data_IF_071610309189
#
_entry.id   IF_071610309189
#
_cell.length_a   1.000
_cell.length_b   1.000
_cell.length_c   1.000
_cell.angle_alpha   90.00
_cell.angle_beta   90.00
_cell.angle_gamma   90.00
#
_symmetry.space_group_name_H-M   'P 1'
#
loop_
_entity.id
_entity.type
_entity.pdbx_description
1 polymer ?
#
# COMPACT_ATOMS: atom_id res chain seq x y z
N UNK A 1 1.91 -8.44 8.67
CA UNK A 1 1.90 -7.60 9.64
C UNK A 1 0.52 -6.80 9.59
N UNK A 2 0.47 -5.99 10.98
CA UNK A 2 -0.71 -5.62 10.98
C UNK A 2 -0.91 -3.83 10.47
N UNK A 3 0.24 -3.76 9.68
CA UNK A 3 0.58 -2.06 9.26
C UNK A 3 1.88 -1.35 8.86
N UNK A 4 1.51 -0.77 8.42
CA UNK A 4 3.31 0.38 8.00
C UNK A 4 3.88 0.64 10.00
N UNK A 5 2.85 0.88 10.65
CA UNK A 5 3.17 1.10 11.90
C UNK A 5 3.05 -0.54 13.13
N UNK A 6 3.63 -1.11 12.75
CA UNK A 6 3.84 -2.55 13.68
C UNK A 6 5.49 -2.75 14.04
N UNK A 7 5.36 -2.36 15.09
CA UNK A 7 6.47 -2.58 16.69
C UNK A 7 6.99 -4.03 16.15
N UNK A 8 8.58 -3.81 15.71
CA UNK A 8 9.18 -4.65 15.82
C UNK A 8 10.03 -4.99 16.78
N UNK A 9 10.56 -3.76 17.58
CA UNK A 9 11.33 -4.01 18.89
C UNK A 9 10.77 -3.32 19.92
N UNK A 10 10.13 -3.17 20.83
CA UNK A 10 10.03 -2.48 22.17
C UNK A 10 10.11 -2.98 23.83
N UNK A 11 10.96 -2.49 23.76
CA UNK A 11 11.94 -2.78 24.99
C UNK A 11 12.83 -1.92 25.44
N UNK A 12 12.94 -1.64 26.74
CA UNK A 12 13.93 -0.46 27.40
C UNK A 12 13.41 0.94 26.42
N UNK A 13 14.93 1.45 26.37
CA UNK A 13 14.70 2.67 24.98
C UNK A 13 14.93 2.12 23.64
N UNK A 14 15.18 0.85 23.34
CA UNK A 14 14.86 0.20 22.32
C UNK A 14 13.33 0.17 21.29
N UNK A 15 12.80 1.08 20.14
CA UNK A 15 11.64 0.92 20.07
C UNK A 15 11.54 1.49 18.94
N UNK A 16 11.67 -0.22 17.94
CA UNK A 16 11.60 -0.36 16.31
C UNK A 16 10.46 -0.10 15.67
N UNK A 17 9.76 0.76 14.84
CA UNK A 17 8.55 0.00 13.90
C UNK A 17 9.10 -0.41 12.75
N UNK A 18 8.56 -0.89 12.10
CA UNK A 18 8.09 -1.34 10.78
C UNK A 18 9.26 0.06 9.51
N UNK A 19 8.35 1.18 9.64
CA UNK A 19 8.88 2.27 8.75
C UNK A 19 9.63 2.76 9.06
N UNK A 20 10.33 2.49 10.57
CA UNK A 20 11.85 2.73 10.69
C UNK A 20 12.94 1.70 10.04
N UNK A 21 12.57 0.73 9.90
CA UNK A 21 13.11 -0.28 9.04
C UNK A 21 13.51 0.00 7.77
N UNK A 22 12.46 0.44 7.06
CA UNK A 22 11.93 1.04 5.91
C UNK A 22 12.60 2.33 5.51
N UNK A 23 13.08 2.89 6.09
CA UNK A 23 13.45 3.79 6.36
C UNK A 23 15.28 3.88 6.65
N UNK A 24 15.94 3.33 7.41
CA UNK A 24 16.79 2.43 7.60
C UNK A 24 17.83 1.66 6.34
N UNK A 25 17.06 1.26 5.43
CA UNK A 25 17.18 0.45 4.64
C UNK A 25 17.18 1.04 3.23
N UNK A 26 16.87 1.87 3.02
CA UNK A 26 15.97 2.81 1.87
C UNK A 26 15.45 2.04 1.30
N UNK A 27 13.95 1.56 1.67
CA UNK A 27 13.62 0.81 0.61
C UNK A 27 12.16 1.62 0.73
N UNK A 28 11.66 1.12 -0.55
CA UNK A 28 10.25 1.75 -0.88
C UNK A 28 8.91 0.84 -0.91
N UNK A 29 7.84 1.12 -0.97
CA UNK A 29 6.47 0.95 0.12
C UNK A 29 5.65 0.49 -1.25
N UNK A 30 5.04 -0.49 -1.29
CA UNK A 30 4.26 -1.03 -2.32
C UNK A 30 3.00 -1.38 -0.80
N UNK A 31 1.61 -0.32 -1.12
CA UNK A 31 0.39 -1.10 -0.27
C UNK A 31 -0.72 -1.69 -0.61
N UNK A 32 -0.81 -2.66 0.12
CA UNK A 32 -1.98 -3.64 -0.10
C UNK A 32 -3.01 -3.57 0.67
N UNK A 33 -4.08 -3.25 0.12
CA UNK A 33 -5.21 -2.24 0.83
C UNK A 33 -6.36 -3.09 0.62
N UNK A 34 -7.41 -3.39 1.25
CA UNK A 34 -8.60 -4.60 1.03
C UNK A 34 -9.34 -3.19 0.64
N UNK A 35 -10.22 -3.57 -0.77
CA UNK A 35 -10.85 -3.12 -1.77
C UNK A 35 -12.10 -2.89 -0.89
N UNK A 36 -12.60 -3.12 0.15
CA UNK A 36 -14.01 -2.74 0.53
C UNK A 36 -13.58 -1.50 1.22
N UNK A 37 -14.90 -1.56 2.49
CA UNK A 37 -15.32 -0.63 3.06
C UNK A 37 -14.46 0.34 4.02
N UNK A 38 -14.14 1.40 3.52
CA UNK A 38 -13.04 2.01 4.53
C UNK A 38 -11.62 2.01 3.96
N UNK A 39 -11.43 1.84 2.30
CA UNK A 39 -10.02 1.84 1.99
C UNK A 39 -9.49 2.92 1.79
N UNK A 40 -10.68 3.83 1.20
CA UNK A 40 -10.23 5.34 0.66
C UNK A 40 -9.10 6.07 1.91
N UNK A 41 -10.42 6.16 3.29
CA UNK A 41 -9.26 5.93 4.45
C UNK A 41 -8.17 5.89 4.71
N UNK A 42 -8.16 4.50 4.50
CA UNK A 42 -6.92 3.65 5.51
C UNK A 42 -5.79 3.82 3.99
N UNK A 43 -6.15 3.64 2.60
CA UNK A 43 -5.01 3.90 1.91
C UNK A 43 -4.69 5.48 1.90
N UNK A 44 -5.02 6.42 2.25
CA UNK A 44 -4.71 7.58 2.09
C UNK A 44 -3.96 8.18 3.40
N UNK A 45 -4.47 7.95 4.60
CA UNK A 45 -3.68 8.04 5.47
C UNK A 45 -2.54 7.13 5.43
N UNK A 46 -2.29 6.34 5.14
CA UNK A 46 -1.03 4.93 4.64
C UNK A 46 0.12 6.01 3.70
N UNK A 47 -0.39 6.27 2.82
CA UNK A 47 0.14 7.16 1.87
C UNK A 47 1.06 8.57 2.35
N UNK A 48 -0.07 9.20 3.34
CA UNK A 48 0.39 10.75 3.73
C UNK A 48 1.99 10.12 4.86
N UNK A 49 1.23 8.85 5.82
CA UNK A 49 2.31 8.37 6.94
C UNK A 49 3.78 8.37 5.79
N UNK A 50 3.55 7.74 4.93
CA UNK A 50 4.98 6.78 3.87
C UNK A 50 5.87 8.21 3.62
N UNK A 51 4.30 9.42 2.94
CA UNK A 51 5.20 10.59 2.20
C UNK A 51 6.08 11.00 3.65
N UNK A 52 5.15 11.48 4.80
CA UNK A 52 6.16 12.24 5.79
C UNK A 52 7.02 11.59 6.04
N UNK A 53 7.56 10.29 6.28
CA UNK A 53 8.59 9.64 6.17
C UNK A 53 10.04 9.70 5.07
N UNK A 54 10.00 9.94 4.42
CA UNK A 54 10.67 9.89 2.76
C UNK A 54 10.42 8.58 2.35
N UNK A 55 9.45 7.34 2.58
CA UNK A 55 9.88 6.47 2.23
C UNK A 55 8.81 6.50 0.71
N UNK A 56 9.63 6.38 -0.24
CA UNK A 56 8.58 5.80 -1.78
C UNK A 56 7.35 5.35 -1.63
N UNK A 57 6.54 5.94 -2.19
CA UNK A 57 5.19 4.61 -2.01
C UNK A 57 5.04 4.19 -3.81
N UNK A 58 5.32 3.00 -4.20
CA UNK A 58 5.25 2.57 -5.71
C UNK A 58 3.62 2.18 -5.82
N UNK A 59 3.09 2.12 -5.59
CA UNK A 59 1.81 1.82 -5.81
C UNK A 59 0.77 1.16 -4.77
N UNK A 60 0.14 1.17 -5.09
CA UNK A 60 -1.35 0.16 -4.47
C UNK A 60 -2.06 -0.94 -5.12
N UNK A 61 -1.97 -2.23 -4.19
CA UNK A 61 -2.77 -3.25 -4.67
C UNK A 61 -4.07 -3.81 -4.08
N UNK A 62 -5.35 -3.27 -4.69
CA UNK A 62 -6.75 -3.53 -4.09
C UNK A 62 -6.79 -5.11 -3.72
N UNK A 63 -6.75 -5.79 -2.83
CA UNK A 63 -7.38 -7.24 -2.41
C UNK A 63 -8.72 -7.09 -2.25
N UNK A 64 -9.07 -8.66 -2.17
CA UNK A 64 -10.41 -8.73 -2.03
C UNK A 64 -11.63 -8.21 -2.78
N UNK A 65 -11.13 -7.98 -4.42
CA UNK A 65 -11.66 -6.92 -4.75
C UNK A 65 -13.02 -7.84 -5.95
N UNK A 66 -13.88 -7.48 -5.83
CA UNK A 66 -15.12 -7.91 -6.00
C UNK A 66 -15.89 -6.92 -7.30
N UNK A 67 -15.24 -5.71 -7.49
CA UNK A 67 -15.62 -5.42 -8.56
C UNK A 67 -17.19 -4.58 -8.55
N UNK A 68 -17.57 -3.86 -9.62
CA UNK A 68 -18.47 -2.86 -9.49
C UNK A 68 -18.21 -1.57 -9.37
N UNK A 69 -18.98 -0.70 -9.45
CA UNK A 69 -18.84 1.00 -9.69
C UNK A 69 -18.27 1.27 -8.23
N UNK A 70 -19.04 1.12 -7.04
CA UNK A 70 -18.50 1.76 -6.17
C UNK A 70 -17.07 1.37 -6.03
N UNK A 71 -16.22 0.46 -6.08
CA UNK A 71 -14.73 -0.30 -6.17
C UNK A 71 -14.18 0.51 -7.33
N UNK A 72 -14.59 0.57 -8.67
CA UNK A 72 -14.11 1.41 -9.22
C UNK A 72 -13.90 3.04 -9.08
N UNK A 73 -15.13 3.80 -8.28
CA UNK A 73 -14.58 4.99 -7.87
C UNK A 73 -13.63 5.10 -7.05
N UNK A 74 -13.75 4.20 -6.02
CA UNK A 74 -12.51 4.05 -4.54
C UNK A 74 -11.38 3.99 -5.31
N UNK A 75 -11.22 3.48 -6.25
CA UNK A 75 -9.65 3.42 -7.42
C UNK A 75 -9.27 4.71 -7.63
N UNK A 76 -10.57 5.50 -8.19
CA UNK A 76 -9.94 6.61 -8.94
C UNK A 76 -9.55 7.61 -7.73
N UNK A 77 -10.36 7.80 -6.59
CA UNK A 77 -9.99 8.24 -5.66
C UNK A 77 -9.11 8.60 -4.96
N UNK A 78 -8.71 6.94 -4.45
CA UNK A 78 -7.45 6.58 -4.16
C UNK A 78 -5.83 7.12 -5.26
N UNK A 79 -6.52 7.13 -6.26
CA UNK A 79 -5.35 7.66 -7.36
C UNK A 79 -5.26 9.15 -7.33
N UNK A 80 -6.35 10.14 -6.71
CA UNK A 80 -6.15 11.33 -6.96
C UNK A 80 -5.57 11.86 -5.99
N UNK A 81 -6.51 11.40 -4.78
CA UNK A 81 -5.74 11.96 -3.54
C UNK A 81 -4.10 11.63 -3.08
N UNK A 82 -4.33 10.40 -3.51
CA UNK A 82 -2.39 10.08 -3.15
C UNK A 82 -1.28 10.11 -4.09
N UNK A 83 -1.62 10.65 -5.22
CA UNK A 83 -1.17 10.93 -6.66
C UNK A 83 -0.66 9.65 -6.65
N UNK A 84 -0.56 8.16 -6.32
CA UNK A 84 -0.02 6.97 -6.93
C UNK A 84 -1.27 5.93 -7.41
N UNK A 85 -0.55 5.08 -8.26
CA UNK A 85 -1.66 4.21 -8.94
C UNK A 85 -2.02 3.20 -8.08
N UNK A 86 -2.96 2.56 -8.53
CA UNK A 86 -3.50 0.87 -7.92
C UNK A 86 -2.77 0.38 -9.37
N UNK A 87 -2.26 -0.34 -9.19
CA UNK A 87 -1.31 -1.32 -10.04
C UNK A 87 -2.27 -2.58 -10.19
N UNK A 88 -3.01 -3.02 -8.94
CA UNK A 88 -3.74 -4.69 -9.61
C UNK A 88 -4.64 -4.65 -8.68
N UNK A 89 -5.85 -5.18 -9.00
CA UNK A 89 -7.00 -5.52 -8.34
C UNK A 89 -7.09 -7.02 -8.42
N UNK A 90 -6.88 -7.43 -7.12
CA UNK A 90 -6.72 -8.84 -6.86
C UNK A 90 -7.95 -9.37 -6.16
N UNK A 91 -8.74 -10.20 -6.59
CA UNK A 91 -9.96 -10.69 -6.61
C UNK A 91 -9.53 -11.80 -5.47
N UNK A 92 -10.45 -12.09 -3.99
CA UNK A 92 -10.20 -13.16 -3.10
C UNK A 92 -9.98 -14.19 -3.71
N UNK A 93 -9.28 -15.12 -3.32
CA UNK A 93 -8.81 -16.73 -3.33
C UNK A 93 -7.78 -16.62 -5.16
N UNK A 94 -7.28 -15.56 -5.50
CA UNK A 94 -6.57 -15.26 -7.06
C UNK A 94 -4.96 -15.78 -6.43
N UNK A 95 -5.03 -17.04 -7.29
CA UNK A 95 -3.61 -17.68 -7.14
C UNK A 95 -2.25 -17.10 -7.86
N UNK A 96 -2.68 -16.06 -8.57
CA UNK A 96 -1.58 -15.29 -9.07
C UNK A 96 -2.09 -13.60 -9.16
N UNK A 97 -0.73 -12.55 -9.13
CA UNK A 97 -1.28 -11.39 -9.34
C UNK A 97 -1.44 -11.09 -10.05
N UNK A 98 -3.01 -10.25 -10.97
CA UNK A 98 -2.83 -9.95 -12.19
C UNK A 98 -1.84 -8.89 -13.00
N UNK A 99 -0.87 -8.67 -12.87
CA UNK A 99 0.07 -7.38 -12.94
C UNK A 99 0.92 -8.04 -14.68
N UNK A 100 0.36 -6.47 -15.46
CA UNK A 100 1.26 -7.04 -16.16
C UNK A 100 2.78 -6.58 -16.49
N UNK A 101 3.90 -7.20 -17.12
CA UNK A 101 5.47 -7.24 -17.19
C UNK A 101 5.67 -5.59 -17.21
N UNK A 102 5.32 -4.46 -17.79
CA UNK A 102 5.52 -2.80 -17.66
C UNK A 102 5.35 -2.58 -16.44
N UNK A 103 4.27 -2.92 -15.68
CA UNK A 103 3.67 -2.16 -14.17
C UNK A 103 4.77 -3.11 -13.28
N UNK A 104 5.09 -4.61 -13.65
CA UNK A 104 6.34 -5.00 -12.61
C UNK A 104 7.67 -4.40 -12.72
N UNK A 105 7.95 -3.73 -13.83
CA UNK A 105 9.30 -3.42 -13.93
C UNK A 105 9.41 -1.72 -13.45
N UNK A 106 8.38 -1.68 -13.78
CA UNK A 106 8.16 0.19 -13.00
C UNK A 106 8.07 0.08 -10.98
N UNK A 107 7.90 -0.78 -10.60
CA UNK A 107 7.76 -0.96 -8.81
C UNK A 107 9.96 -1.19 -8.78
N UNK A 108 10.69 -1.53 -9.93
CA UNK A 108 11.88 -1.66 -9.43
C UNK A 108 12.97 -0.50 -10.09
N UNK A 109 12.22 0.42 -10.49
CA UNK A 109 13.01 1.86 -10.90
C UNK A 109 12.96 2.54 -9.85
#
# INVERSE_FOLDING_TARGET
SGGIICPLRWDGDEHVVLDDLAVRLGLAALVVADAGLGTINAAVLTAEHLYARGIPLRGFIFNNWQGGLMQEDNVRMVEELTGTRVLARVPHGAAELPMGADVLAALYE
#
